data_IF_298020098523
#
_entry.id   IF_298020098523
#
_cell.length_a   1.000
_cell.length_b   1.000
_cell.length_c   1.000
_cell.angle_alpha   90.00
_cell.angle_beta   90.00
_cell.angle_gamma   90.00
#
_symmetry.space_group_name_H-M   'P 1'
#
loop_
_entity.id
_entity.type
_entity.pdbx_description
1 polymer ?
#
# COMPACT_ATOMS: atom_id res chain seq x y z
N UNK A 1 -34.09 34.69 29.39
CA UNK A 1 -32.60 33.86 29.69
C UNK A 1 -33.35 32.62 30.35
N UNK A 2 -33.60 31.95 29.05
CA UNK A 2 -32.62 31.21 28.04
C UNK A 2 -31.01 30.73 28.81
N UNK A 3 -30.82 29.14 28.23
CA UNK A 3 -31.13 28.09 28.00
C UNK A 3 -31.01 27.54 28.42
N UNK A 4 -32.35 25.92 27.99
CA UNK A 4 -31.49 24.50 28.65
C UNK A 4 -31.58 24.06 27.34
N UNK A 5 -30.72 23.34 27.55
CA UNK A 5 -30.12 22.13 26.40
C UNK A 5 -30.80 20.71 26.96
N UNK A 6 -32.01 20.25 26.85
CA UNK A 6 -31.99 18.63 26.28
C UNK A 6 -32.32 19.19 25.04
N UNK A 7 -31.86 18.38 24.08
CA UNK A 7 -32.10 17.34 22.86
C UNK A 7 -31.94 15.90 23.31
N UNK A 8 -33.24 14.98 23.21
CA UNK A 8 -33.69 13.45 23.46
C UNK A 8 -33.09 13.44 21.95
N UNK A 9 -33.14 12.11 21.52
CA UNK A 9 -32.90 11.01 20.43
C UNK A 9 -34.71 11.48 20.47
N UNK A 10 -35.00 11.74 18.73
CA UNK A 10 -36.45 11.65 18.30
C UNK A 10 -36.07 10.38 17.31
N UNK A 11 -36.98 9.52 18.09
CA UNK A 11 -37.39 8.53 16.49
C UNK A 11 -38.36 8.82 15.91
N UNK A 12 -38.53 9.08 14.53
CA UNK A 12 -39.38 9.20 13.60
C UNK A 12 -40.71 8.09 13.85
N UNK A 13 -41.42 8.13 13.78
CA UNK A 13 -42.64 7.05 14.06
C UNK A 13 -42.67 6.53 13.03
N UNK A 14 -41.40 6.29 11.79
CA UNK A 14 -41.74 5.12 10.92
C UNK A 14 -40.45 4.22 10.89
N UNK A 15 -40.12 3.90 11.99
CA UNK A 15 -39.48 2.86 11.90
C UNK A 15 -38.40 2.56 11.22
N UNK A 16 -38.28 3.39 10.44
CA UNK A 16 -36.99 3.37 9.03
C UNK A 16 -35.43 4.33 9.65
N UNK A 17 -34.14 3.08 9.48
CA UNK A 17 -33.30 3.54 9.69
C UNK A 17 -32.98 5.10 8.10
N UNK A 18 -32.54 6.34 8.78
CA UNK A 18 -32.09 7.05 8.29
C UNK A 18 -30.76 7.01 7.19
N UNK A 19 -30.18 6.63 6.16
CA UNK A 19 -29.26 6.86 5.56
C UNK A 19 -28.73 8.46 6.17
N UNK A 20 -27.91 8.48 6.99
CA UNK A 20 -26.73 10.11 6.90
C UNK A 20 -25.99 9.78 5.24
N UNK A 21 -26.21 10.42 4.30
CA UNK A 21 -26.02 10.90 3.22
C UNK A 21 -25.06 12.07 4.13
N UNK A 22 -23.63 11.65 3.98
CA UNK A 22 -23.16 12.82 3.87
C UNK A 22 -22.55 13.62 2.39
N UNK A 23 -23.10 14.88 2.25
CA UNK A 23 -22.78 15.10 0.80
C UNK A 23 -21.64 15.00 0.14
N UNK A 24 -21.26 14.73 -0.49
CA UNK A 24 -19.87 14.23 -1.10
C UNK A 24 -19.11 15.76 -1.38
N UNK A 25 -19.81 17.06 -1.49
CA UNK A 25 -19.55 18.51 -1.78
C UNK A 25 -18.53 18.68 -0.37
N UNK A 26 -18.89 18.22 0.74
CA UNK A 26 -17.76 18.39 2.01
C UNK A 26 -16.64 17.94 1.79
N UNK A 27 -16.91 16.43 1.63
CA UNK A 27 -15.32 15.23 1.24
C UNK A 27 -14.40 16.46 -0.41
N UNK A 28 -15.51 16.97 -0.91
CA UNK A 28 -14.48 17.94 -2.20
C UNK A 28 -14.23 19.42 -1.71
N UNK A 29 -14.73 20.10 -0.88
CA UNK A 29 -14.31 21.18 -0.42
C UNK A 29 -13.25 21.20 0.63
N UNK A 30 -13.11 20.18 1.27
CA UNK A 30 -11.91 20.17 2.09
C UNK A 30 -10.78 19.18 1.30
N UNK A 31 -11.01 18.73 0.29
CA UNK A 31 -9.73 17.96 -0.88
C UNK A 31 -9.55 19.19 -2.05
N UNK A 32 -10.60 19.98 -2.46
CA UNK A 32 -10.74 21.11 -3.57
C UNK A 32 -10.46 22.50 -2.97
N UNK A 33 -9.95 22.69 -1.24
CA UNK A 33 -9.49 23.98 -1.49
C UNK A 33 -7.77 23.88 -2.33
N UNK A 34 -7.64 22.77 -2.56
CA UNK A 34 -6.16 22.55 -3.27
C UNK A 34 -6.17 23.08 -4.64
N UNK A 35 -6.35 24.22 -5.15
CA UNK A 35 -6.74 24.45 -6.14
C UNK A 35 -5.13 24.81 -6.53
N UNK A 36 -4.56 24.43 -8.08
CA UNK A 36 -3.54 25.03 -8.98
C UNK A 36 -1.98 25.03 -8.09
N UNK A 37 -1.16 24.39 -8.97
CA UNK A 37 0.46 24.17 -8.92
C UNK A 37 1.10 23.25 -7.72
N UNK A 38 0.87 21.99 -7.57
CA UNK A 38 1.62 21.20 -6.80
C UNK A 38 2.06 19.98 -7.59
N UNK A 39 3.96 19.86 -8.01
CA UNK A 39 4.36 19.10 -8.48
C UNK A 39 4.60 18.40 -6.80
N UNK A 40 4.76 18.66 -6.15
CA UNK A 40 4.95 17.98 -4.57
C UNK A 40 3.95 17.19 -3.28
N UNK A 41 3.04 17.45 -3.63
CA UNK A 41 2.20 16.69 -2.10
C UNK A 41 0.90 17.49 -2.27
N UNK A 42 -0.28 17.23 -1.73
CA UNK A 42 -1.32 17.92 -1.35
C UNK A 42 -0.81 18.59 -0.11
N UNK A 43 -1.28 19.92 0.17
CA UNK A 43 -0.43 20.89 1.46
C UNK A 43 -2.16 20.90 1.92
N UNK A 44 -1.84 20.44 3.28
CA UNK A 44 -3.10 20.65 4.26
C UNK A 44 -2.80 21.72 5.00
N UNK A 45 -3.45 22.73 5.87
CA UNK A 45 -3.12 23.86 6.60
C UNK A 45 -3.47 23.41 8.07
N UNK A 46 -2.09 23.44 8.39
CA UNK A 46 -2.30 23.65 10.29
C UNK A 46 -2.12 24.98 10.62
N UNK A 47 -2.50 24.95 12.11
CA UNK A 47 -2.27 26.69 12.61
C UNK A 47 -0.26 26.77 12.55
N UNK A 48 0.61 25.94 12.57
CA UNK A 48 1.89 26.12 13.19
C UNK A 48 2.88 26.05 11.78
N UNK A 49 2.02 26.15 10.73
CA UNK A 49 2.96 26.07 9.49
C UNK A 49 3.19 24.74 8.32
N UNK A 50 3.17 25.29 6.92
CA UNK A 50 3.39 24.41 5.89
C UNK A 50 3.93 22.72 6.01
N UNK A 51 2.96 22.28 6.49
CA UNK A 51 3.59 20.23 6.11
C UNK A 51 3.00 20.21 5.28
N UNK A 52 4.15 19.42 3.69
CA UNK A 52 3.79 19.11 2.63
C UNK A 52 3.20 17.92 2.66
N UNK A 53 1.59 17.49 3.24
CA UNK A 53 1.54 15.71 3.53
C UNK A 53 1.75 14.97 2.18
N UNK A 54 2.48 13.98 2.03
CA UNK A 54 2.54 13.32 1.08
C UNK A 54 1.60 12.43 0.52
N UNK A 55 0.83 12.21 -0.43
CA UNK A 55 -0.43 11.80 -0.52
C UNK A 55 -0.80 10.06 -0.36
N UNK A 56 0.11 9.53 0.37
CA UNK A 56 0.72 8.14 0.43
C UNK A 56 -0.24 7.95 2.00
N UNK A 57 0.42 8.90 3.15
CA UNK A 57 -0.03 9.27 4.45
C UNK A 57 -1.03 9.84 4.11
N UNK A 58 -2.22 10.76 3.39
CA UNK A 58 -3.17 10.93 3.27
C UNK A 58 -4.10 9.86 2.87
N UNK A 59 -4.10 9.18 1.86
CA UNK A 59 -4.87 8.27 1.27
C UNK A 59 -5.12 7.16 2.83
N UNK A 60 -3.99 6.74 3.37
CA UNK A 60 -3.77 5.60 4.65
C UNK A 60 -4.71 6.60 5.63
N UNK A 61 -4.01 7.11 6.03
CA UNK A 61 -5.36 7.86 7.47
C UNK A 61 -6.72 8.29 6.71
N UNK A 62 -6.89 8.17 5.91
CA UNK A 62 -8.43 8.49 4.73
C UNK A 62 -9.43 7.14 4.98
N UNK A 63 -8.44 6.12 4.92
CA UNK A 63 -8.79 4.47 5.32
C UNK A 63 -9.32 4.36 6.33
N UNK A 64 -8.02 4.53 7.41
CA UNK A 64 -8.14 4.66 8.66
C UNK A 64 -8.96 5.05 9.23
N UNK A 65 -9.42 6.47 9.06
CA UNK A 65 -10.85 7.20 9.63
C UNK A 65 -12.28 6.62 9.15
N UNK A 66 -12.04 5.89 7.87
CA UNK A 66 -13.40 5.27 7.46
C UNK A 66 -13.46 4.08 8.02
N UNK A 67 -12.78 2.86 8.41
CA UNK A 67 -12.63 1.98 8.89
C UNK A 67 -12.84 2.00 10.71
N UNK A 68 -12.07 2.65 11.24
CA UNK A 68 -11.65 2.78 12.31
C UNK A 68 -11.84 4.31 12.80
N UNK A 69 -13.05 5.19 12.90
CA UNK A 69 -13.26 6.39 12.99
C UNK A 69 -13.00 7.05 14.40
N UNK A 70 -13.55 5.79 15.48
CA UNK A 70 -13.40 5.75 16.90
C UNK A 70 -12.13 6.15 17.27
N UNK A 71 -11.19 5.12 16.81
CA UNK A 71 -9.95 5.45 16.71
C UNK A 71 -9.26 6.54 16.75
N UNK A 72 -9.33 6.83 15.02
CA UNK A 72 -8.94 7.93 14.53
C UNK A 72 -9.13 9.23 15.87
N UNK A 73 -10.73 9.33 15.87
CA UNK A 73 -11.31 10.88 16.94
C UNK A 73 -10.27 10.05 18.23
N UNK A 74 -10.01 9.16 19.36
CA UNK A 74 -9.38 9.10 20.09
C UNK A 74 -7.81 9.18 20.25
N UNK A 75 -6.90 9.38 19.30
CA UNK A 75 -5.91 9.49 18.51
C UNK A 75 -5.60 10.86 18.26
N UNK A 76 -6.65 11.53 17.15
CA UNK A 76 -6.85 12.60 16.90
C UNK A 76 -6.25 12.93 15.43
N UNK A 77 -6.96 13.06 14.51
CA UNK A 77 -6.55 12.55 13.05
C UNK A 77 -5.15 13.33 12.63
N UNK A 78 -4.80 14.25 13.34
CA UNK A 78 -3.40 15.24 12.84
C UNK A 78 -2.44 14.62 13.92
N UNK A 79 -2.50 13.59 14.59
CA UNK A 79 -1.59 12.81 15.34
C UNK A 79 -1.48 11.72 14.47
N UNK A 80 -2.60 11.11 13.88
CA UNK A 80 -2.49 9.81 12.70
C UNK A 80 -2.19 10.01 11.51
N UNK A 81 -2.19 11.74 11.38
CA UNK A 81 -1.33 12.02 9.70
C UNK A 81 0.35 12.42 10.22
N UNK A 82 0.72 12.71 11.33
CA UNK A 82 1.92 12.65 11.93
C UNK A 82 2.74 11.42 11.83
N UNK A 83 2.01 10.73 12.46
CA UNK A 83 2.39 9.17 12.60
C UNK A 83 2.66 8.69 11.24
N UNK A 84 1.75 8.38 10.21
CA UNK A 84 1.86 7.88 9.03
C UNK A 84 2.80 8.86 8.08
N UNK A 85 2.92 9.74 8.85
CA UNK A 85 3.49 10.99 7.95
C UNK A 85 5.40 10.47 8.12
N UNK A 86 5.84 9.97 9.46
CA UNK A 86 6.72 10.23 9.76
C UNK A 86 7.23 8.62 9.23
N UNK A 87 6.46 7.56 8.93
CA UNK A 87 7.08 6.21 8.46
C UNK A 87 7.09 5.92 6.88
N UNK A 88 6.14 7.29 5.80
CA UNK A 88 6.22 7.39 4.95
C UNK A 88 7.41 7.32 4.42
N UNK A 89 8.28 7.56 4.20
CA UNK A 89 9.45 7.87 3.81
C UNK A 89 10.14 6.48 3.77
N UNK A 90 10.41 5.75 5.01
CA UNK A 90 10.90 4.75 5.08
C UNK A 90 9.47 3.69 4.24
N UNK A 91 8.13 3.77 4.14
CA UNK A 91 7.71 2.69 3.33
C UNK A 91 7.81 3.17 1.74
N UNK A 92 8.51 4.30 1.14
CA UNK A 92 8.53 4.48 -0.20
C UNK A 92 10.24 3.73 -0.43
N UNK A 93 11.04 3.82 0.57
CA UNK A 93 12.26 3.66 0.38
C UNK A 93 12.02 1.45 0.63
N UNK A 94 11.24 0.75 1.39
CA UNK A 94 11.30 -0.19 1.13
C UNK A 94 10.45 -1.21 -0.10
N UNK A 95 9.36 -0.22 -0.39
CA UNK A 95 9.00 -0.61 -1.63
C UNK A 95 10.20 -0.66 -3.05
N UNK A 96 10.90 0.37 -2.92
CA UNK A 96 11.44 0.28 -4.22
C UNK A 96 13.21 -0.66 -4.03
N UNK A 97 13.36 -0.85 -2.47
CA UNK A 97 14.14 -2.46 -2.23
C UNK A 97 13.60 -3.62 -2.53
N UNK A 98 12.58 -3.80 -2.30
CA UNK A 98 11.65 -4.71 -2.34
C UNK A 98 11.52 -4.76 -3.71
N UNK A 99 10.79 -4.58 -4.58
CA UNK A 99 10.53 -4.44 -6.20
C UNK A 99 11.62 -4.16 -6.78
N UNK A 100 12.59 -3.45 -6.69
CA UNK A 100 13.58 -3.42 -7.82
C UNK A 100 14.62 -3.93 -7.18
N UNK A 101 15.14 -3.72 -5.76
CA UNK A 101 16.31 -3.97 -5.26
C UNK A 101 16.90 -5.29 -5.41
N UNK A 102 15.66 -6.51 -4.79
CA UNK A 102 16.17 -7.77 -4.69
C UNK A 102 15.88 -8.47 -6.48
N UNK A 103 14.88 -7.59 -6.88
CA UNK A 103 14.86 -7.80 -8.30
C UNK A 103 15.82 -8.00 -8.89
N UNK A 104 16.86 -6.53 -8.85
CA UNK A 104 18.39 -6.55 -9.30
C UNK A 104 19.20 -7.47 -9.03
N UNK A 105 18.69 -8.22 -7.78
CA UNK A 105 19.80 -9.47 -7.19
C UNK A 105 19.46 -10.71 -7.83
N UNK A 106 18.22 -11.09 -7.91
CA UNK A 106 17.72 -11.78 -8.52
C UNK A 106 17.76 -12.08 -9.95
N UNK A 107 17.83 -11.08 -10.62
CA UNK A 107 17.95 -11.22 -11.89
C UNK A 107 19.92 -11.38 -12.21
N UNK A 108 20.75 -11.13 -11.33
CA UNK A 108 22.14 -11.48 -11.52
C UNK A 108 22.25 -13.09 -11.26
N UNK A 109 21.59 -13.47 -10.04
CA UNK A 109 22.00 -14.58 -9.85
C UNK A 109 20.93 -15.60 -10.33
N UNK A 110 20.33 -15.62 -11.40
CA UNK A 110 20.15 -15.85 -12.37
C UNK A 110 20.64 -16.24 -13.78
N UNK A 111 21.52 -15.03 -13.72
CA UNK A 111 22.21 -15.01 -14.89
C UNK A 111 21.93 -13.57 -15.93
N UNK A 112 22.82 -12.66 -15.63
CA UNK A 112 22.61 -11.44 -16.40
C UNK A 112 23.47 -11.16 -17.30
N UNK A 113 23.56 -10.37 -18.41
CA UNK A 113 24.72 -10.27 -19.24
C UNK A 113 25.91 -9.27 -18.57
N UNK A 114 27.20 -9.56 -18.77
CA UNK A 114 28.17 -9.04 -18.68
C UNK A 114 27.68 -7.18 -18.62
N UNK A 115 27.44 -6.40 -19.30
CA UNK A 115 27.14 -5.03 -19.03
C UNK A 115 25.96 -4.74 -18.20
N UNK A 116 25.07 -6.15 -17.92
CA UNK A 116 24.01 -5.94 -16.83
C UNK A 116 24.42 -5.90 -15.56
N UNK A 117 25.27 -6.63 -15.19
CA UNK A 117 25.39 -7.01 -14.04
C UNK A 117 26.36 -6.00 -13.40
N UNK A 118 27.16 -4.51 -13.33
CA UNK A 118 27.31 -4.09 -12.55
C UNK A 118 26.43 -2.63 -12.52
N UNK A 119 25.98 -2.64 -13.39
CA UNK A 119 24.57 -1.48 -13.58
C UNK A 119 23.53 -2.39 -11.96
N UNK A 120 23.06 -3.15 -12.43
CA UNK A 120 22.09 -4.14 -11.56
C UNK A 120 22.29 -3.89 -9.86
N UNK A 121 24.14 -4.60 -9.59
CA UNK A 121 25.09 -4.03 -8.45
C UNK A 121 24.26 -2.57 -7.97
N UNK A 122 24.89 -2.04 -8.66
CA UNK A 122 24.69 -0.93 -7.96
C UNK A 122 23.18 -0.27 -7.39
N UNK A 123 22.16 -1.21 -8.40
CA UNK A 123 20.98 -0.62 -7.90
C UNK A 123 20.64 -0.96 -6.94
N UNK A 124 20.93 -2.36 -6.49
CA UNK A 124 20.74 -3.12 -5.42
C UNK A 124 21.14 -2.39 -4.37
N UNK A 125 22.55 -1.95 -4.37
CA UNK A 125 23.12 -1.35 -2.85
C UNK A 125 22.86 -0.02 -2.83
N UNK A 126 22.45 0.64 -3.69
CA UNK A 126 22.30 2.17 -3.35
C UNK A 126 20.46 2.42 -2.86
N UNK A 127 20.08 1.29 -3.52
CA UNK A 127 18.50 0.96 -3.01
C UNK A 127 18.38 0.82 -1.42
N UNK A 128 19.21 -0.62 -1.11
CA UNK A 128 19.04 -1.37 0.06
C UNK A 128 20.24 0.17 1.37
N UNK A 129 20.82 1.22 0.43
CA UNK A 129 21.97 2.02 1.30
C UNK A 129 20.53 2.96 1.48
N UNK A 130 19.97 3.52 0.62
CA UNK A 130 18.65 4.77 0.94
C UNK A 130 17.73 3.83 1.82
N UNK A 131 17.36 2.26 1.72
CA UNK A 131 15.95 2.03 2.99
C UNK A 131 16.93 2.11 4.80
N UNK A 132 18.25 1.64 4.13
CA UNK A 132 19.02 1.81 5.98
C UNK A 132 19.08 3.45 6.28
N UNK A 133 19.26 4.34 5.46
CA UNK A 133 19.58 5.75 5.65
C UNK A 133 17.45 5.98 6.28
N UNK A 134 16.73 5.89 5.32
CA UNK A 134 15.40 5.94 5.90
C UNK A 134 14.86 5.49 7.16
N UNK A 135 15.60 4.25 7.34
CA UNK A 135 15.24 3.59 8.50
C UNK A 135 15.86 4.04 9.89
N UNK A 136 17.45 4.72 9.76
CA UNK A 136 17.87 5.46 10.60
C UNK A 136 17.23 6.77 11.15
N UNK A 137 16.87 7.79 10.31
CA UNK A 137 15.90 8.68 9.83
C UNK A 137 15.01 8.41 11.07
N UNK A 138 13.88 7.21 10.62
CA UNK A 138 12.82 7.54 10.98
C UNK A 138 13.09 6.72 12.46
N UNK A 139 13.65 5.82 13.00
CA UNK A 139 14.19 5.22 14.12
C UNK A 139 14.64 6.54 15.02
N UNK A 140 15.54 7.63 14.73
CA UNK A 140 16.39 8.74 16.00
C UNK A 140 14.83 9.65 15.89
N UNK A 141 13.74 10.15 15.30
CA UNK A 141 12.89 10.72 15.30
C UNK A 141 11.54 10.23 15.95
N UNK A 142 11.31 9.04 16.02
CA UNK A 142 10.88 8.34 16.76
C UNK A 142 11.48 7.27 18.10
N UNK A 143 12.53 7.57 18.43
CA UNK A 143 13.11 6.76 19.39
C UNK A 143 13.14 5.58 19.27
N UNK A 144 13.76 5.00 20.65
CA UNK A 144 14.14 3.18 19.99
C UNK A 144 13.10 2.48 21.19
N UNK A 145 11.73 2.81 20.40
CA UNK A 145 10.54 1.88 21.31
C UNK A 145 10.08 1.26 20.43
N UNK A 146 8.21 0.84 20.25
CA UNK A 146 7.62 0.64 19.85
C UNK A 146 7.16 0.78 18.19
N UNK A 147 7.94 1.65 17.95
CA UNK A 147 8.19 2.14 16.80
C UNK A 147 9.14 1.93 16.14
N UNK A 148 9.99 1.25 16.39
CA UNK A 148 11.10 0.88 15.74
C UNK A 148 11.31 -0.69 15.39
N UNK A 149 10.42 -1.47 16.72
CA UNK A 149 10.21 -2.98 16.61
C UNK A 149 9.50 -2.91 15.23
N UNK A 150 8.66 -1.72 15.51
CA UNK A 150 7.15 -2.25 13.44
C UNK A 150 8.40 -1.87 12.69
N UNK A 151 9.02 -0.60 12.45
CA UNK A 151 9.43 -0.73 11.26
C UNK A 151 10.70 -1.77 10.84
N UNK A 152 11.64 -2.68 11.83
CA UNK A 152 12.31 -3.38 11.90
C UNK A 152 11.54 -4.56 11.66
N UNK A 153 10.37 -5.12 11.65
CA UNK A 153 9.41 -6.17 11.42
C UNK A 153 9.54 -6.27 9.75
N UNK A 154 8.61 -4.86 9.85
CA UNK A 154 7.76 -4.63 8.40
C UNK A 154 9.26 -4.28 7.62
N UNK A 155 10.24 -4.41 7.60
CA UNK A 155 11.45 -4.32 6.44
C UNK A 155 11.98 -5.75 6.33
N UNK A 156 12.29 -6.46 7.41
CA UNK A 156 12.41 -7.73 7.27
C UNK A 156 11.28 -8.62 7.10
N UNK A 157 10.32 -8.71 7.19
CA UNK A 157 9.11 -9.44 6.55
C UNK A 157 8.76 -9.35 4.84
N UNK A 158 9.06 -7.50 4.92
CA UNK A 158 8.81 -7.40 3.10
C UNK A 158 10.14 -7.86 2.45
N UNK A 159 11.00 -7.34 3.02
CA UNK A 159 12.43 -8.33 1.95
C UNK A 159 12.61 -9.43 2.15
N UNK A 160 11.92 -10.51 2.99
CA UNK A 160 11.74 -11.57 3.04
C UNK A 160 10.89 -12.39 1.49
N UNK A 161 9.45 -11.41 2.03
CA UNK A 161 8.26 -11.79 1.14
C UNK A 161 8.94 -11.36 -0.28
N UNK A 162 9.47 -10.85 -0.87
CA UNK A 162 9.93 -10.09 -2.21
C UNK A 162 11.35 -11.25 -2.50
N UNK A 163 12.06 -11.65 -1.36
CA UNK A 163 13.28 -12.63 -1.93
C UNK A 163 12.66 -13.97 -2.27
N UNK A 164 11.72 -14.38 -1.57
CA UNK A 164 10.76 -16.16 -1.62
C UNK A 164 9.69 -15.73 -2.63
N UNK A 165 9.79 -14.82 -3.16
CA UNK A 165 8.73 -14.95 -4.33
C UNK A 165 8.06 -15.99 -5.24
N UNK A 166 9.52 -16.74 -5.15
CA UNK A 166 9.27 -17.69 -6.37
C UNK A 166 8.58 -19.35 -5.44
N UNK A 167 8.35 -18.97 -4.08
CA UNK A 167 8.22 -19.92 -3.63
C UNK A 167 6.69 -20.03 -3.81
N UNK A 168 5.91 -18.54 -4.34
CA UNK A 168 4.29 -18.22 -4.53
C UNK A 168 4.29 -18.47 -5.73
N UNK A 169 4.26 -19.81 -5.85
CA UNK A 169 3.36 -20.57 -7.97
C UNK A 169 1.98 -20.90 -7.86
N UNK A 170 1.48 -20.55 -9.04
CA UNK A 170 0.32 -21.30 -9.05
C UNK A 170 -0.94 -20.18 -8.21
N UNK A 171 -1.43 -21.39 -7.89
CA UNK A 171 -2.47 -20.59 -6.99
C UNK A 171 -1.81 -20.05 -5.85
N UNK A 172 -0.50 -20.34 -5.18
CA UNK A 172 -0.30 -18.99 -3.93
C UNK A 172 0.28 -17.67 -4.08
N UNK A 173 0.42 -17.83 -5.81
CA UNK A 173 0.42 -16.31 -6.13
C UNK A 173 -0.34 -15.43 -5.70
N UNK A 174 -1.13 -15.56 -5.45
CA UNK A 174 -2.94 -14.54 -4.68
C UNK A 174 -2.40 -14.03 -3.23
N UNK A 175 -2.24 -15.55 -2.95
CA UNK A 175 -1.10 -15.04 -1.40
C UNK A 175 0.09 -14.69 -1.08
N UNK A 176 0.67 -14.17 -2.22
CA UNK A 176 1.94 -13.21 -2.29
C UNK A 176 1.63 -11.77 -2.42
N UNK A 177 0.27 -11.42 -3.17
CA UNK A 177 0.01 -10.44 -3.84
C UNK A 177 -1.26 -9.70 -2.32
N UNK A 178 -1.76 -10.67 -1.47
CA UNK A 178 -2.47 -10.42 -0.36
C UNK A 178 -1.30 -9.39 1.12
N UNK A 179 -0.20 -10.34 1.01
CA UNK A 179 0.54 -10.50 1.54
C UNK A 179 1.94 -9.04 1.66
N UNK A 180 1.46 -8.93 0.06
CA UNK A 180 2.74 -7.34 -0.30
C UNK A 180 2.20 -6.38 0.22
N UNK A 181 0.91 -6.18 0.04
CA UNK A 181 -0.53 -5.19 0.42
C UNK A 181 -0.39 -5.08 1.91
N UNK A 182 -0.55 -5.95 2.17
CA UNK A 182 -0.76 -6.28 3.62
C UNK A 182 0.04 -6.09 5.08
N UNK A 183 0.93 -6.24 4.58
CA UNK A 183 2.45 -5.81 5.39
C UNK A 183 2.62 -4.32 5.87
N UNK A 184 2.08 -3.64 4.47
CA UNK A 184 2.15 -2.18 4.45
C UNK A 184 0.96 -1.64 5.99
N UNK A 185 -0.23 -2.25 5.55
CA UNK A 185 -1.40 -1.77 6.31
C UNK A 185 -1.14 -2.22 7.52
N UNK A 186 -0.78 -3.63 7.99
CA UNK A 186 -0.74 -3.94 9.54
C UNK A 186 0.67 -2.72 10.09
N UNK A 187 1.73 -2.56 9.30
CA UNK A 187 2.67 -1.63 10.08
C UNK A 187 2.22 -0.44 10.26
N UNK A 188 1.32 0.44 9.39
CA UNK A 188 0.60 1.17 9.81
C UNK A 188 -0.18 1.37 10.95
N UNK A 189 -0.99 0.39 11.05
CA UNK A 189 -2.25 -0.12 12.30
C UNK A 189 -1.22 -0.06 13.55
N UNK A 190 -0.27 -0.53 13.23
CA UNK A 190 0.43 -1.35 14.75
C UNK A 190 1.09 0.17 15.00
N UNK A 191 1.62 1.43 14.45
CA UNK A 191 1.97 2.24 14.65
C UNK A 191 0.91 3.32 15.59
N UNK A 192 -0.58 3.30 15.03
CA UNK A 192 -1.63 4.29 15.26
C UNK A 192 -2.71 3.64 16.51
N UNK A 193 -2.69 2.02 15.86
CA UNK A 193 -3.95 1.87 16.37
C UNK A 193 -3.10 0.25 17.26
N UNK A 194 -2.14 0.08 17.88
CA UNK A 194 -1.85 -1.67 18.14
C UNK A 194 -2.76 -2.52 18.85
N UNK A 195 -3.73 -1.56 19.75
CA UNK A 195 -4.79 -2.69 20.00
C UNK A 195 -5.55 -3.39 19.38
N UNK A 196 -5.99 -2.69 18.22
CA UNK A 196 -6.66 -3.50 17.10
C UNK A 196 -6.50 -4.43 17.00
N UNK A 197 -5.23 -4.48 16.03
CA UNK A 197 -4.09 -5.74 15.91
C UNK A 197 -4.16 -6.55 16.94
N UNK A 198 -3.92 -6.81 18.39
CA UNK A 198 -3.11 -7.36 19.02
C UNK A 198 -4.88 -8.02 19.76
N UNK A 199 -5.88 -7.34 19.53
CA UNK A 199 -7.12 -7.43 19.81
C UNK A 199 -7.86 -8.98 18.16
N UNK A 200 -7.16 -8.49 17.40
CA UNK A 200 -7.59 -9.49 15.77
C UNK A 200 -6.61 -10.53 15.87
N UNK A 201 -5.90 -11.00 16.86
CA UNK A 201 -4.90 -11.78 17.24
C UNK A 201 -3.47 -12.06 16.22
N UNK A 202 -2.84 -10.49 15.61
CA UNK A 202 -1.76 -10.27 14.88
C UNK A 202 -1.00 -9.46 15.79
N UNK A 203 -0.02 -10.59 16.24
CA UNK A 203 1.22 -9.78 16.77
C UNK A 203 2.09 -9.17 15.98
N UNK A 204 1.80 -8.22 15.54
CA UNK A 204 3.07 -7.28 14.34
C UNK A 204 4.27 -7.05 14.87
N UNK A 205 4.28 -6.21 16.55
CA UNK A 205 5.47 -5.90 16.33
C UNK A 205 7.01 -7.24 17.24
N UNK A 206 5.69 -8.21 17.32
CA UNK A 206 6.76 -9.53 17.56
C UNK A 206 7.77 -9.75 16.86
N UNK A 207 8.17 -11.00 16.54
CA UNK A 207 9.35 -11.80 16.46
C UNK A 207 8.96 -11.61 14.64
N UNK A 208 10.49 -10.87 13.98
CA UNK A 208 10.29 -11.29 11.98
C UNK A 208 10.69 -12.30 11.90
N UNK A 209 9.92 -12.58 11.02
CA UNK A 209 9.11 -13.74 10.20
C UNK A 209 10.82 -14.14 9.23
N UNK A 210 11.08 -16.02 9.34
CA UNK A 210 11.95 -16.68 9.23
C UNK A 210 12.16 -16.64 7.58
N UNK A 211 11.12 -17.51 7.34
CA UNK A 211 10.35 -18.60 6.41
C UNK A 211 9.11 -18.42 5.92
N UNK A 212 8.87 -18.54 4.99
CA UNK A 212 7.41 -17.98 4.17
C UNK A 212 6.48 -18.65 5.01
N UNK A 213 6.44 -19.80 5.54
CA UNK A 213 5.36 -20.53 6.02
C UNK A 213 5.54 -19.58 7.79
N UNK A 214 5.74 -18.73 8.10
CA UNK A 214 5.90 -17.94 9.16
C UNK A 214 5.00 -16.37 8.82
N UNK A 215 5.60 -15.81 7.66
CA UNK A 215 4.86 -15.00 6.97
C UNK A 215 3.17 -15.56 7.02
N UNK A 216 2.80 -16.79 6.27
CA UNK A 216 1.81 -17.30 6.43
C UNK A 216 0.65 -17.06 7.48
N UNK A 217 1.38 -18.06 8.24
CA UNK A 217 0.83 -18.25 9.37
C UNK A 217 0.41 -17.02 10.25
N UNK A 218 1.35 -15.66 10.50
CA UNK A 218 1.40 -14.64 10.92
C UNK A 218 0.54 -13.44 10.43
N UNK A 219 0.35 -13.51 9.39
CA UNK A 219 -0.43 -12.44 8.42
C UNK A 219 -1.93 -14.11 8.15
N UNK A 220 -1.77 -14.86 8.56
CA UNK A 220 -3.47 -15.58 8.09
C UNK A 220 -4.33 -15.15 8.04
N UNK A 221 -4.77 -13.66 8.53
CA UNK A 221 -6.04 -12.87 8.41
C UNK A 221 -6.20 -12.10 7.28
N UNK A 222 -5.10 -12.07 6.83
CA UNK A 222 -4.80 -10.98 5.57
C UNK A 222 -5.14 -12.36 3.91
N UNK A 223 -4.69 -13.57 4.41
CA UNK A 223 -4.55 -14.49 3.55
C UNK A 223 -6.00 -15.08 3.05
N UNK A 224 -6.66 -14.42 2.31
CA UNK A 224 -7.80 -14.99 1.71
C UNK A 224 -8.44 -16.08 1.14
N UNK A 225 -8.28 -17.32 1.87
CA UNK A 225 -8.58 -18.61 1.51
C UNK A 225 -10.27 -18.24 1.27
N UNK A 226 -10.67 -19.77 0.66
CA UNK A 226 -12.83 -19.47 0.71
C UNK A 226 -12.85 -19.02 2.01
N UNK A 227 -13.83 -18.51 1.35
CA UNK A 227 -14.53 -16.67 2.54
C UNK A 227 -15.29 -17.73 3.66
N UNK A 228 -15.11 -18.67 4.24
CA UNK A 228 -15.96 -19.77 4.79
C UNK A 228 -15.95 -18.80 6.52
N UNK A 229 -16.71 -18.40 6.83
CA UNK A 229 -16.84 -18.06 8.71
C UNK A 229 -16.63 -16.47 8.80
N UNK A 230 -16.51 -15.27 7.39
CA UNK A 230 -16.08 -14.33 7.71
C UNK A 230 -17.36 -13.47 8.93
N UNK A 231 -18.97 -13.97 8.98
CA UNK A 231 -19.86 -13.83 9.77
C UNK A 231 -19.73 -13.80 11.42
N UNK A 232 -18.29 -15.17 11.44
CA UNK A 232 -18.56 -15.43 12.89
C UNK A 232 -16.80 -15.04 13.50
N UNK A 233 -16.12 -13.86 12.54
CA UNK A 233 -15.45 -13.14 13.19
C UNK A 233 -15.55 -11.85 14.15
N UNK A 234 -14.47 -11.89 14.97
CA UNK A 234 -14.65 -10.47 16.00
C UNK A 234 -15.00 -9.27 14.99
N UNK A 235 -15.51 -8.26 15.98
CA UNK A 235 -15.72 -6.54 15.15
C UNK A 235 -14.50 -6.55 14.01
N UNK A 236 -13.04 -5.92 15.22
CA UNK A 236 -11.76 -5.86 15.08
C UNK A 236 -11.20 -6.70 13.75
N UNK A 237 -11.31 -7.85 13.65
CA UNK A 237 -11.05 -8.35 12.72
C UNK A 237 -12.00 -8.52 11.72
N UNK A 238 -13.25 -8.45 11.08
CA UNK A 238 -13.87 -8.09 10.10
C UNK A 238 -13.51 -6.78 9.56
N UNK A 239 -12.93 -5.79 10.42
CA UNK A 239 -12.78 -4.32 9.76
C UNK A 239 -12.03 -4.33 9.23
N UNK A 240 -10.42 -5.03 9.40
CA UNK A 240 -9.05 -5.21 9.39
C UNK A 240 -9.32 -5.78 8.04
N UNK A 241 -9.96 -6.70 7.72
CA UNK A 241 -10.28 -8.07 6.17
C UNK A 241 -10.92 -6.97 5.87
N UNK A 242 -11.77 -6.09 5.70
CA UNK A 242 -12.79 -5.31 5.05
C UNK A 242 -11.58 -4.18 4.61
N UNK A 243 -11.12 -3.17 5.15
CA UNK A 243 -9.89 -2.54 4.86
C UNK A 243 -8.82 -3.29 3.96
N UNK A 244 -8.87 -4.64 3.80
CA UNK A 244 -7.36 -5.19 2.89
C UNK A 244 -8.27 -5.61 1.58
N UNK A 245 -9.85 -6.30 1.76
CA UNK A 245 -10.82 -6.40 0.59
C UNK A 245 -10.23 -5.22 -0.13
N UNK A 246 -10.63 -4.58 0.86
CA UNK A 246 -10.91 -2.59 0.03
C UNK A 246 -9.90 -2.25 -0.99
N UNK A 247 -8.32 -2.66 -0.10
CA UNK A 247 -6.96 -2.45 -1.32
C UNK A 247 -7.05 -3.17 -2.05
N UNK A 248 -7.32 -4.64 -1.88
CA UNK A 248 -6.95 -5.59 -2.99
C UNK A 248 -8.25 -5.29 -4.31
N UNK A 249 -9.19 -5.04 -4.41
CA UNK A 249 -9.80 -4.43 -5.44
C UNK A 249 -9.14 -3.56 -5.78
N UNK A 250 -8.64 -2.34 -5.38
CA UNK A 250 -7.73 -1.47 -5.96
C UNK A 250 -6.43 -1.81 -6.67
N UNK A 251 -5.83 -2.79 -6.32
CA UNK A 251 -4.53 -3.63 -6.76
C UNK A 251 -4.95 -4.40 -7.74
N UNK A 252 -6.44 -5.33 -8.15
CA UNK A 252 -6.36 -6.09 -9.12
C UNK A 252 -7.09 -4.95 -10.18
N UNK A 253 -7.48 -3.49 -9.96
CA UNK A 253 -7.97 -2.67 -10.97
C UNK A 253 -6.63 -2.27 -11.14
N UNK A 254 -5.68 -1.82 -10.59
CA UNK A 254 -4.45 -1.33 -11.29
C UNK A 254 -3.76 -2.50 -12.33
N UNK A 255 -3.70 -3.62 -11.70
CA UNK A 255 -2.92 -4.97 -12.18
C UNK A 255 -3.41 -4.81 -13.56
N UNK A 256 -4.87 -4.81 -13.62
CA UNK A 256 -5.67 -4.84 -15.36
C UNK A 256 -5.14 -3.74 -15.92
N UNK A 257 -4.80 -2.20 -15.40
CA UNK A 257 -4.32 -0.98 -16.54
C UNK A 257 -3.04 -1.58 -16.33
N UNK A 258 -2.24 -1.64 -15.86
CA UNK A 258 -0.91 -1.50 -15.87
C UNK A 258 0.28 -3.04 -16.10
N UNK A 259 0.55 -2.96 -17.51
CA UNK A 259 0.64 -4.26 -18.36
C UNK A 259 2.13 -4.75 -18.51
N UNK A 260 3.31 -4.36 -17.79
CA UNK A 260 4.74 -4.18 -18.68
C UNK A 260 5.71 -4.48 -17.59
N UNK A 261 5.78 -3.29 -15.89
CA UNK A 261 7.00 -2.75 -15.60
C UNK A 261 6.76 -4.05 -14.92
N UNK A 262 5.92 -4.35 -13.54
CA UNK A 262 6.00 -5.85 -12.94
C UNK A 262 6.31 -6.81 -13.10
N UNK A 263 6.11 -7.60 -15.05
CA UNK A 263 6.51 -8.69 -15.55
C UNK A 263 8.18 -8.26 -15.62
N UNK A 264 8.75 -7.12 -16.18
CA UNK A 264 10.41 -6.72 -16.32
C UNK A 264 10.95 -7.11 -15.22
N UNK A 265 10.79 -7.11 -13.80
CA UNK A 265 10.86 -7.01 -12.75
C UNK A 265 10.61 -8.88 -12.15
N UNK A 266 10.26 -9.53 -12.48
CA UNK A 266 9.58 -11.11 -11.92
C UNK A 266 9.00 -10.40 -10.74
N UNK A 267 7.74 -10.18 -10.60
CA UNK A 267 6.90 -9.22 -9.67
C UNK A 267 5.57 -10.36 -9.83
N UNK A 268 4.72 -11.05 -9.05
CA UNK A 268 3.67 -11.35 -9.50
C UNK A 268 2.38 -10.26 -9.52
N UNK A 269 1.44 -10.37 -9.98
CA UNK A 269 0.17 -9.50 -10.66
C UNK A 269 -1.19 -10.29 -10.54
N UNK A 270 -1.89 -9.91 -10.29
CA UNK A 270 -3.32 -10.76 -10.84
C UNK A 270 -3.51 -10.70 -12.04
N UNK A 271 -2.96 -10.15 -13.14
CA UNK A 271 -3.06 -10.98 -14.28
C UNK A 271 -1.65 -12.05 -14.88
N UNK A 272 -0.63 -12.31 -13.77
CA UNK A 272 -0.26 -13.63 -14.11
C UNK A 272 -0.52 -14.30 -13.15
N UNK A 273 -1.53 -14.51 -11.63
CA UNK A 273 -1.88 -15.15 -10.99
C UNK A 273 -2.98 -16.16 -12.08
N UNK A 274 -3.88 -14.78 -13.35
CA UNK A 274 -5.12 -15.26 -13.70
C UNK A 274 -4.70 -16.32 -14.96
N UNK A 275 -3.81 -15.65 -15.64
CA UNK A 275 -2.59 -16.67 -16.53
C UNK A 275 -2.55 -18.05 -16.11
N UNK A 276 -2.01 -18.25 -14.30
CA UNK A 276 -1.52 -19.60 -14.21
C UNK A 276 -2.66 -20.41 -13.88
N UNK A 277 -3.66 -20.18 -13.41
CA UNK A 277 -5.10 -20.76 -12.98
C UNK A 277 -5.71 -21.11 -14.66
N UNK A 278 -5.76 -19.89 -15.35
CA UNK A 278 -6.53 -20.75 -16.50
C UNK A 278 -6.11 -19.19 -17.96
N UNK A 279 -4.92 -19.69 -18.72
CA UNK A 279 -5.05 -18.54 -19.83
C UNK A 279 -5.45 -18.18 -20.55
N UNK A 280 -6.56 -19.30 -21.04
CA UNK A 280 -7.32 -18.58 -22.18
C UNK A 280 -8.61 -17.83 -21.67
N UNK A 281 -8.58 -17.64 -20.11
CA UNK A 281 -10.08 -17.16 -19.48
C UNK A 281 -9.02 -16.35 -18.36
N UNK A 282 -8.72 -15.79 -18.86
CA UNK A 282 -7.90 -14.51 -18.22
C UNK A 282 -8.93 -13.66 -17.29
N UNK A 283 -10.07 -13.22 -18.32
CA UNK A 283 -10.95 -12.07 -17.74
C UNK A 283 -12.00 -12.84 -16.83
N UNK A 284 -12.13 -13.89 -17.03
CA UNK A 284 -12.81 -14.69 -16.29
C UNK A 284 -12.44 -14.51 -14.83
N UNK A 285 -11.27 -14.84 -14.98
CA UNK A 285 -10.38 -15.23 -13.56
C UNK A 285 -10.24 -13.80 -12.66
N UNK A 286 -10.23 -13.35 -13.50
CA UNK A 286 -9.87 -11.73 -12.91
C UNK A 286 -11.38 -11.09 -12.19
N UNK A 287 -12.51 -11.45 -12.86
CA UNK A 287 -13.70 -10.93 -12.33
C UNK A 287 -14.42 -11.89 -11.18
N UNK A 288 -13.94 -13.12 -11.56
CA UNK A 288 -14.28 -14.06 -9.96
C UNK A 288 -13.55 -13.40 -9.08
N UNK A 289 -11.92 -13.22 -9.06
CA UNK A 289 -10.90 -12.11 -7.90
C UNK A 289 -11.54 -11.06 -7.05
N UNK A 290 -12.43 -10.44 -8.71
CA UNK A 290 -12.63 -9.12 -7.76
C UNK A 290 -14.13 -9.76 -7.50
N UNK A 291 -15.39 -10.07 -7.68
CA UNK A 291 -16.44 -10.91 -7.14
C UNK A 291 -16.08 -11.18 -6.16
N UNK A 292 -14.92 -12.03 -5.77
CA UNK A 292 -14.64 -12.50 -4.12
C UNK A 292 -14.40 -11.53 -3.47
N UNK A 293 -13.89 -10.13 -3.66
CA UNK A 293 -13.15 -9.82 -2.49
C UNK A 293 -14.27 -8.58 -2.42
N UNK A 294 -14.88 -8.08 -3.36
CA UNK A 294 -16.21 -7.73 -3.35
C UNK A 294 -17.42 -8.75 -2.13
N UNK A 295 -17.60 -9.68 -2.41
CA UNK A 295 -18.03 -10.36 -1.39
C UNK A 295 -18.00 -10.40 0.09
N UNK A 296 -16.41 -10.59 0.65
CA UNK A 296 -15.73 -10.41 1.67
C UNK A 296 -15.84 -9.11 2.09
N UNK A 297 -15.89 -8.11 1.30
CA UNK A 297 -16.02 -6.44 2.00
C UNK A 297 -17.51 -6.04 2.45
N UNK A 298 -18.67 -6.85 1.61
CA UNK A 298 -20.17 -6.58 1.63
C UNK A 298 -20.37 -7.18 3.64
N UNK A 299 -19.96 -8.60 3.17
CA UNK A 299 -19.96 -9.65 4.47
C UNK A 299 -18.80 -8.32 5.50
N UNK A 300 -18.15 -7.76 5.44
CA UNK A 300 -17.39 -7.01 6.70
C UNK A 300 -18.06 -5.96 7.07
N UNK A 301 -19.47 -5.67 6.30
CA UNK A 301 -20.01 -4.62 6.75
C UNK A 301 -19.57 -2.94 6.16
N UNK A 302 -18.63 -3.13 5.06
CA UNK A 302 -18.36 -1.90 3.73
C UNK A 302 -18.98 -2.33 3.01
N UNK A 303 -19.06 -0.85 2.20
CA UNK A 303 -19.99 -0.75 1.21
C UNK A 303 -19.14 -0.68 -0.10
N UNK A 304 -19.48 -1.66 -1.20
CA UNK A 304 -18.94 -0.59 -2.88
C UNK A 304 -18.75 0.74 -2.81
N UNK A 305 -19.70 1.50 -2.41
CA UNK A 305 -19.00 3.04 -2.71
C UNK A 305 -17.53 3.52 -1.81
N UNK A 306 -17.32 2.76 -1.02
CA UNK A 306 -15.87 3.18 -0.05
C UNK A 306 -14.85 2.31 -1.14
N UNK A 307 -15.19 1.51 -1.98
CA UNK A 307 -14.40 1.39 -2.99
C UNK A 307 -14.28 2.05 -3.79
N UNK A 308 -15.27 2.16 -4.90
CA UNK A 308 -15.32 3.60 -5.62
C UNK A 308 -15.21 4.79 -5.30
N UNK A 309 -14.99 5.26 -4.30
CA UNK A 309 -13.99 6.37 -3.92
C UNK A 309 -12.59 6.19 -3.75
N UNK A 310 -12.53 4.85 -3.01
CA UNK A 310 -10.75 5.23 -3.08
C UNK A 310 -10.30 4.86 -4.24
N UNK A 311 -11.11 3.96 -5.78
CA UNK A 311 -10.65 4.53 -6.92
C UNK A 311 -10.62 5.69 -7.50
N UNK A 312 -11.61 6.38 -6.87
CA UNK A 312 -11.75 7.95 -7.77
C UNK A 312 -10.51 8.96 -6.78
N UNK A 313 -9.93 8.31 -5.44
CA UNK A 313 -9.32 9.21 -5.09
C UNK A 313 -7.69 8.47 -5.71
N UNK A 314 -7.48 7.64 -5.71
CA UNK A 314 -6.52 7.08 -6.53
C UNK A 314 -6.32 7.68 -8.11
N UNK A 315 -7.43 7.40 -8.80
CA UNK A 315 -7.10 8.06 -9.93
C UNK A 315 -7.07 9.46 -10.24
N UNK A 316 -7.65 10.48 -9.45
CA UNK A 316 -7.26 11.37 -8.73
C UNK A 316 -5.91 11.72 -8.28
N UNK A 317 -5.15 10.65 -7.29
CA UNK A 317 -3.55 10.45 -7.14
C UNK A 317 -2.84 9.69 -7.52
N UNK A 318 -3.14 8.96 -8.39
CA UNK A 318 -2.59 7.85 -9.41
C UNK A 318 -2.71 8.14 -10.86
N UNK A 319 -3.65 8.42 -11.12
CA UNK A 319 -4.00 8.63 -13.01
C UNK A 319 -2.62 8.94 -13.57
N UNK A 320 -1.37 9.75 -12.89
CA UNK A 320 -0.65 10.44 -13.59
C UNK A 320 1.02 9.67 -12.89
N UNK A 321 0.76 8.47 -12.37
CA UNK A 321 1.94 8.14 -12.09
C UNK A 321 2.95 7.11 -13.08
N UNK A 322 2.61 6.80 -14.01
CA UNK A 322 3.13 6.56 -15.40
C UNK A 322 3.67 7.67 -16.06
N UNK A 323 2.28 8.51 -16.19
CA UNK A 323 2.21 9.26 -17.50
C UNK A 323 2.91 10.07 -17.64
N UNK A 324 2.74 10.89 -16.53
CA UNK A 324 3.68 12.31 -16.17
C UNK A 324 5.47 11.36 -16.08
N UNK A 325 5.90 10.29 -15.90
CA UNK A 325 7.12 9.79 -15.95
C UNK A 325 7.06 9.30 -17.03
N UNK A 326 6.43 9.11 -18.12
CA UNK A 326 7.03 8.94 -19.62
C UNK A 326 6.35 9.85 -20.48
N UNK A 327 6.26 10.98 -20.49
CA UNK A 327 6.41 12.34 -20.99
C UNK A 327 7.42 13.09 -20.82
N UNK A 328 8.47 13.20 -19.72
CA UNK A 328 9.61 13.88 -19.84
C UNK A 328 10.83 12.95 -19.19
N UNK A 329 10.71 11.59 -19.45
CA UNK A 329 11.96 10.93 -19.42
C UNK A 329 13.05 10.85 -20.64
N UNK A 330 14.35 11.03 -20.20
CA UNK A 330 15.19 11.01 -21.31
C UNK A 330 15.53 9.62 -21.32
N UNK A 331 15.30 9.44 -22.58
CA UNK A 331 15.27 7.58 -22.89
C UNK A 331 17.02 7.23 -22.39
N UNK A 332 17.56 6.53 -21.73
CA UNK A 332 18.97 6.00 -20.88
C UNK A 332 19.10 4.75 -22.10
N UNK A 333 19.63 4.87 -22.87
CA UNK A 333 19.99 3.81 -23.28
C UNK A 333 21.68 2.65 -22.69
N UNK A 334 22.05 3.60 -21.58
CA UNK A 334 23.16 3.28 -21.42
C UNK A 334 23.09 2.72 -19.90
N UNK A 335 23.48 1.12 -19.57
CA UNK A 335 23.19 0.92 -17.71
C UNK A 335 24.04 1.46 -17.60
N UNK A 336 25.00 1.84 -17.25
CA UNK A 336 26.23 2.67 -16.26
C UNK A 336 25.66 4.04 -15.85
N UNK A 337 24.53 4.20 -16.42
CA UNK A 337 23.91 6.11 -16.35
C UNK A 337 23.12 5.61 -15.13
N UNK A 338 22.46 4.47 -14.74
CA UNK A 338 21.35 3.91 -13.49
C UNK A 338 22.27 4.71 -12.51
N UNK A 339 22.85 4.93 -11.62
CA UNK A 339 23.98 5.47 -10.66
C UNK A 339 23.54 7.16 -10.78
N UNK A 340 23.25 7.56 -11.54
CA UNK A 340 22.87 8.93 -11.86
C UNK A 340 21.42 9.11 -11.80
N UNK A 341 20.99 8.28 -12.59
CA UNK A 341 19.26 8.36 -12.78
C UNK A 341 19.51 7.92 -11.64
N UNK A 342 19.24 6.63 -10.97
CA UNK A 342 18.53 6.48 -9.03
C UNK A 342 18.97 7.75 -8.29
N UNK A 343 19.86 8.60 -8.28
CA UNK A 343 20.54 9.62 -7.56
C UNK A 343 19.10 10.70 -7.40
N UNK A 344 19.17 10.86 -8.86
CA UNK A 344 17.83 12.00 -9.14
C UNK A 344 16.70 11.49 -8.80
N UNK A 345 16.12 10.40 -8.68
CA UNK A 345 14.55 9.84 -8.66
C UNK A 345 14.46 8.59 -7.61
N UNK A 346 15.36 7.84 -6.96
CA UNK A 346 15.02 7.21 -6.33
C UNK A 346 14.19 7.60 -4.90
N UNK A 347 13.67 9.11 -4.70
CA UNK A 347 12.88 9.22 -3.75
C UNK A 347 11.57 9.43 -4.27
N UNK A 348 11.06 8.81 -4.97
CA UNK A 348 9.67 8.72 -5.56
C UNK A 348 8.72 7.45 -5.56
N UNK A 349 7.59 7.59 -5.40
CA UNK A 349 6.61 6.73 -5.58
C UNK A 349 6.22 5.95 -6.59
N UNK A 350 7.01 6.59 -7.39
CA UNK A 350 6.97 5.57 -9.14
C UNK A 350 8.38 5.74 -9.68
N UNK A 351 9.15 5.40 -8.94
CA UNK A 351 11.07 5.35 -9.13
C UNK A 351 10.53 3.87 -10.26
N UNK A 352 9.92 2.86 -10.20
CA UNK A 352 9.81 2.00 -10.91
C UNK A 352 9.35 2.28 -12.71
N UNK A 353 8.36 2.90 -12.57
CA UNK A 353 6.86 3.97 -13.76
C UNK A 353 8.35 4.01 -14.53
N UNK A 354 9.42 5.28 -14.01
CA UNK A 354 10.56 5.89 -14.33
C UNK A 354 11.08 5.50 -14.92
N UNK A 355 12.05 4.55 -14.26
CA UNK A 355 13.08 3.25 -14.99
C UNK A 355 12.21 2.69 -16.10
N UNK A 356 11.12 2.20 -16.23
CA UNK A 356 10.10 2.10 -17.54
C UNK A 356 10.15 3.07 -18.33
N UNK A 357 9.90 4.15 -18.03
CA UNK A 357 9.78 5.24 -18.61
C UNK A 357 11.12 5.69 -19.53
N UNK A 358 11.82 5.94 -19.06
CA UNK A 358 13.64 5.87 -19.78
C UNK A 358 13.66 5.07 -20.36
N UNK A 359 13.41 3.54 -20.37
CA UNK A 359 13.91 2.27 -21.13
C UNK A 359 15.07 1.51 -19.90
N UNK A 360 15.34 1.65 -18.99
CA UNK A 360 16.12 1.08 -18.28
C UNK A 360 15.95 0.04 -17.73
N UNK A 361 14.68 -0.43 -17.27
CA UNK A 361 13.65 -1.72 -16.81
C UNK A 361 14.15 -2.73 -18.05
N UNK A 362 13.92 -2.31 -19.42
CA UNK A 362 14.17 -3.10 -20.81
C UNK A 362 15.40 -3.76 -20.72
N UNK A 363 16.40 -2.58 -20.43
CA UNK A 363 17.42 -2.74 -20.62
C UNK A 363 18.32 -3.58 -19.40
N UNK A 364 17.94 -3.46 -18.08
CA UNK A 364 18.83 -4.13 -17.21
C UNK A 364 18.07 -5.76 -16.72
N UNK A 365 16.56 -5.40 -17.36
CA UNK A 365 16.09 -6.83 -16.86
C UNK A 365 15.71 -7.65 -18.05
N UNK A 366 15.75 -7.52 -19.10
CA UNK A 366 15.35 -8.37 -20.40
C UNK A 366 16.16 -9.33 -20.60
#
# INVERSE_FOLDING_TARGET
MSLNIERQLSLDGSGTFRRSFFPVSDLLRTTICAGRNVRDGVRVWSTDGQLPIPRTTLAITCALERVFPEKVNEVGRCEVIRIIGSLSPLLVSLNEAADIGISARLRRESGCRQPQFLPLLMLENGLMLDLHRKYEAFSDSNGNGKAKLVADVLINDSLLLSKERRDFSGAAQRSWLELDSGLCEVACQALVFPEVLESAGIDFPGRPCRTVGDLLSKYSLLILGEADGVENMEYSQRRILGLHCAEMLLKVSDDIRGGGVDRLLGLPSFITHAKSVNPTRVKQVLGEVTNYYEDILNRCGLSNLVVGIAEKILRFTSSFKGQNAFGKTEVIDDPYQVGRFYRNNGYTTTLRHKMDGSGLLTELFR
#
